data_IF_745419987584
#
_entry.id   IF_745419987584
#
_cell.length_a   1.000
_cell.length_b   1.000
_cell.length_c   1.000
_cell.angle_alpha   90.00
_cell.angle_beta   90.00
_cell.angle_gamma   90.00
#
_symmetry.space_group_name_H-M   'P 1'
#
loop_
_entity.id
_entity.type
_entity.pdbx_description
1 polymer ?
#
# COMPACT_ATOMS: atom_id res chain seq x y z
N UNK A 1 0.54 21.02 1.67
CA UNK A 1 0.16 20.60 0.23
C UNK A 1 -0.58 18.44 0.71
N UNK A 2 -2.16 18.72 0.24
CA UNK A 2 -2.59 17.85 0.18
C UNK A 2 -3.10 17.11 -0.97
N UNK A 3 -3.33 15.91 -0.91
CA UNK A 3 -3.61 14.79 -1.99
C UNK A 3 -5.06 15.45 -2.78
N UNK A 4 -5.79 15.46 -3.72
CA UNK A 4 -6.44 16.09 -4.71
C UNK A 4 -7.74 14.99 -4.03
N UNK A 5 -8.60 15.71 -4.05
CA UNK A 5 -10.30 14.78 -3.39
C UNK A 5 -10.71 14.12 -4.27
N UNK A 6 -10.99 12.64 -3.70
CA UNK A 6 -11.13 11.93 -4.55
C UNK A 6 -10.05 10.42 -5.36
N UNK A 7 -9.36 10.94 -4.96
CA UNK A 7 -8.13 10.17 -5.82
C UNK A 7 -7.38 9.21 -4.75
N UNK A 8 -7.69 8.04 -4.92
CA UNK A 8 -7.42 6.82 -3.93
C UNK A 8 -6.15 6.56 -4.97
N UNK A 9 -6.26 6.54 -5.70
CA UNK A 9 -4.85 6.06 -6.89
C UNK A 9 -3.88 6.52 -6.31
N UNK A 10 -3.80 7.83 -6.12
CA UNK A 10 -2.59 8.51 -5.58
C UNK A 10 -2.31 8.14 -4.17
N UNK A 11 -3.22 7.67 -3.29
CA UNK A 11 -2.92 6.93 -2.15
C UNK A 11 -1.59 5.60 -1.75
N UNK A 12 -0.46 5.62 -1.89
CA UNK A 12 0.36 4.40 -1.70
C UNK A 12 -0.13 3.55 -0.46
N UNK A 13 -1.40 3.83 0.07
CA UNK A 13 -1.45 3.25 1.19
C UNK A 13 -2.46 1.92 0.13
N UNK A 14 -3.36 2.59 -0.63
CA UNK A 14 -4.32 2.09 -1.25
C UNK A 14 -3.44 0.24 -2.10
N UNK A 15 -2.34 0.46 -2.66
CA UNK A 15 -1.22 -0.29 -2.41
C UNK A 15 -1.58 -1.67 -1.56
N UNK A 16 -1.14 -1.38 -0.48
CA UNK A 16 -0.79 -2.27 0.69
C UNK A 16 -2.11 -2.93 1.04
N UNK A 17 -3.19 -2.11 0.89
CA UNK A 17 -4.88 -2.57 1.04
C UNK A 17 -5.24 -3.25 -0.04
N UNK A 18 -5.05 -2.81 -1.27
CA UNK A 18 -5.27 -4.42 -2.39
C UNK A 18 -4.41 -5.24 -2.33
N UNK A 19 -3.10 -5.19 -1.75
CA UNK A 19 -2.08 -6.62 -1.51
C UNK A 19 -2.83 -7.33 -0.18
N UNK A 20 -2.68 -6.75 0.95
CA UNK A 20 -3.44 -7.60 2.18
C UNK A 20 -5.01 -8.18 1.33
N UNK A 21 -5.87 -7.64 1.09
CA UNK A 21 -7.24 -8.03 0.69
C UNK A 21 -6.66 -9.19 -0.77
N UNK A 22 -5.90 -9.21 -1.56
CA UNK A 22 -5.15 -10.38 -2.47
C UNK A 22 -5.13 -11.64 -1.75
N UNK A 23 -4.11 -11.23 -0.61
CA UNK A 23 -3.49 -12.53 0.55
C UNK A 23 -4.54 -12.88 0.91
N UNK A 24 -5.38 -12.09 1.51
CA UNK A 24 -6.72 -12.61 2.60
C UNK A 24 -7.35 -13.59 1.68
N UNK A 25 -8.34 -13.02 0.22
CA UNK A 25 -8.89 -13.91 -0.57
C UNK A 25 -7.97 -15.27 -1.01
N UNK A 26 -7.49 -15.18 -0.84
CA UNK A 26 -6.22 -16.95 -1.77
C UNK A 26 -6.07 -17.63 -0.55
N UNK A 27 -6.16 -17.26 1.18
CA UNK A 27 -5.65 -17.99 2.19
C UNK A 27 -6.98 -18.92 2.32
N UNK A 28 -8.15 -18.13 2.89
CA UNK A 28 -9.36 -19.26 3.25
C UNK A 28 -10.47 -18.70 3.22
N UNK A 29 -11.79 -18.91 3.03
CA UNK A 29 -12.98 -18.49 3.95
C UNK A 29 -12.97 -18.05 5.09
N UNK A 30 -13.13 -16.97 5.13
CA UNK A 30 -13.05 -16.66 6.68
C UNK A 30 -14.69 -16.16 7.02
N UNK A 31 -15.08 -16.91 7.81
CA UNK A 31 -16.12 -16.68 8.52
C UNK A 31 -16.63 -16.50 9.80
N UNK A 32 -15.58 -15.44 10.89
CA UNK A 32 -15.69 -14.71 12.02
C UNK A 32 -14.87 -13.22 11.96
N UNK A 33 -15.12 -12.38 12.29
CA UNK A 33 -14.18 -10.95 12.50
C UNK A 33 -13.00 -11.35 13.24
N UNK A 34 -12.66 -11.88 13.82
CA UNK A 34 -11.50 -12.34 14.92
C UNK A 34 -10.53 -13.02 14.06
N UNK A 35 -11.34 -13.89 13.17
CA UNK A 35 -9.93 -14.59 12.50
C UNK A 35 -10.06 -13.75 11.34
N UNK A 36 -10.82 -12.85 10.64
CA UNK A 36 -10.51 -11.55 9.75
C UNK A 36 -9.31 -11.31 10.11
N UNK A 37 -9.41 -10.26 11.46
CA UNK A 37 -8.29 -9.48 11.83
C UNK A 37 -7.32 -10.29 12.29
N UNK A 38 -6.91 -11.26 12.55
CA UNK A 38 -5.64 -12.06 13.01
C UNK A 38 -5.11 -11.94 11.94
N UNK A 39 -5.96 -12.94 10.45
CA UNK A 39 -5.28 -12.81 9.19
C UNK A 39 -4.61 -11.58 8.52
N UNK A 40 -5.93 -10.22 8.68
CA UNK A 40 -5.37 -8.77 7.93
C UNK A 40 -3.77 -8.78 8.90
N UNK A 41 -3.88 -8.72 9.98
CA UNK A 41 -2.56 -8.21 10.97
C UNK A 41 -1.50 -9.14 10.22
N UNK A 42 -1.54 -10.39 10.18
CA UNK A 42 -0.39 -11.41 9.72
C UNK A 42 -0.31 -11.25 8.21
N UNK A 43 -1.29 -11.02 7.02
CA UNK A 43 -1.02 -9.79 5.97
C UNK A 43 -0.37 -8.93 5.84
N UNK A 44 -1.00 -7.78 7.05
CA UNK A 44 -0.33 -6.71 6.84
C UNK A 44 1.53 -6.67 7.43
N UNK A 45 1.47 -7.68 7.99
CA UNK A 45 2.92 -7.51 9.15
C UNK A 45 3.94 -8.03 7.64
N UNK A 46 3.35 -9.06 6.59
CA UNK A 46 4.47 -9.72 5.66
C UNK A 46 4.88 -8.30 4.55
N UNK A 47 3.83 -7.20 4.32
CA UNK A 47 3.97 -6.14 3.24
C UNK A 47 4.25 -5.51 3.23
N UNK A 48 3.88 -4.60 4.89
CA UNK A 48 4.30 -3.67 5.35
C UNK A 48 5.98 -2.97 4.71
N UNK A 49 7.20 -4.14 5.20
CA UNK A 49 8.09 -3.82 5.07
C UNK A 49 8.62 -3.85 3.55
N UNK A 50 7.42 -3.92 2.19
CA UNK A 50 8.10 -4.29 1.39
C UNK A 50 8.19 -2.84 0.18
N UNK A 51 9.31 -2.39 0.45
CA UNK A 51 9.88 -1.59 -0.22
C UNK A 51 9.07 -1.30 -2.00
N UNK A 52 9.15 -2.49 -2.30
CA UNK A 52 8.49 -2.23 -3.39
C UNK A 52 7.72 -1.95 -4.07
N UNK A 53 6.80 -1.80 -2.81
CA UNK A 53 5.28 -1.27 -3.00
C UNK A 53 5.15 0.36 -3.34
N UNK A 54 6.18 0.98 -2.18
CA UNK A 54 6.42 1.97 -2.72
C UNK A 54 7.67 2.86 -3.61
N UNK A 55 8.55 1.81 -4.07
CA UNK A 55 9.43 2.18 -5.77
C UNK A 55 8.16 1.78 -6.44
N UNK A 56 7.35 0.97 -6.49
CA UNK A 56 6.65 0.90 -7.58
C UNK A 56 5.24 1.59 -8.45
N UNK A 57 4.75 2.23 -6.91
CA UNK A 57 3.81 3.26 -6.73
C UNK A 57 4.68 4.89 -7.45
N UNK A 58 5.56 5.10 -6.84
CA UNK A 58 6.71 6.43 -7.02
C UNK A 58 6.62 6.32 -8.57
N UNK A 59 7.29 5.19 -9.23
CA UNK A 59 7.43 5.16 -10.53
C UNK A 59 6.08 5.27 -11.53
N UNK A 60 5.23 4.56 -10.95
CA UNK A 60 4.14 5.15 -11.73
C UNK A 60 3.07 6.67 -11.43
N UNK A 61 3.36 6.80 -10.30
CA UNK A 61 2.83 7.98 -10.48
C UNK A 61 3.21 9.44 -10.47
N UNK A 62 4.68 9.63 -10.18
CA UNK A 62 5.87 10.77 -10.13
C UNK A 62 5.62 11.61 -11.20
N UNK A 63 5.14 11.58 -12.04
CA UNK A 63 4.78 12.84 -12.87
C UNK A 63 3.60 13.57 -12.81
N UNK A 64 2.56 12.70 -12.30
CA UNK A 64 0.98 12.81 -11.82
C UNK A 64 0.99 14.01 -10.60
N UNK A 65 1.76 13.59 -10.15
CA UNK A 65 2.56 13.74 -9.03
C UNK A 65 3.77 15.20 -8.39
N UNK A 66 3.97 15.72 -10.38
CA UNK A 66 5.69 16.79 -10.15
C UNK A 66 4.92 17.67 -9.18
N UNK A 67 4.07 18.01 -8.22
CA UNK A 67 3.97 19.07 -7.21
C UNK A 67 4.55 18.49 -5.83
N UNK A 68 4.03 17.29 -5.83
CA UNK A 68 4.26 16.56 -4.36
C UNK A 68 5.95 16.51 -4.20
N UNK A 69 6.41 16.53 -3.48
CA UNK A 69 7.37 16.35 -2.58
C UNK A 69 7.48 15.11 -1.95
N UNK A 70 7.98 13.82 -2.18
CA UNK A 70 7.81 13.00 -0.99
C UNK A 70 8.73 13.79 -0.14
N UNK A 71 8.22 12.90 1.05
CA UNK A 71 9.25 13.02 2.51
C UNK A 71 9.92 12.02 1.89
N UNK A 72 9.97 10.74 1.16
CA UNK A 72 11.09 10.05 1.11
C UNK A 72 12.04 10.22 0.16
N UNK A 73 13.32 10.68 0.43
CA UNK A 73 14.30 10.63 -0.76
C UNK A 73 14.97 9.62 -1.46
N UNK A 74 14.54 8.67 -2.66
CA UNK A 74 15.17 8.05 -3.22
C UNK A 74 16.62 7.44 -3.42
N UNK A 75 17.72 8.40 -3.18
CA UNK A 75 18.99 8.73 -2.93
C UNK A 75 19.13 7.41 -1.59
N UNK A 76 18.50 7.42 -1.30
CA UNK A 76 18.60 6.82 0.40
C UNK A 76 18.21 5.13 0.18
N UNK A 77 17.83 4.95 -0.89
CA UNK A 77 17.47 3.43 -1.26
C UNK A 77 18.53 2.89 -1.93
N UNK A 78 19.69 3.19 -2.08
CA UNK A 78 21.05 2.34 -3.00
C UNK A 78 22.31 2.14 -1.29
#
# INVERSE_FOLDING_TARGET
MSLPAYSPDLNPIEQVWKSVKRWLNQTQFVKELTELSRLFQAGFAQVKDQLSFTISWWETYQDQLSWYRPVFDSSKLQ
#
